data_IF_307808196616
#
_entry.id   IF_307808196616
#
_cell.length_a   1.000
_cell.length_b   1.000
_cell.length_c   1.000
_cell.angle_alpha   90.00
_cell.angle_beta   90.00
_cell.angle_gamma   90.00
#
_symmetry.space_group_name_H-M   'P 1'
#
loop_
_entity.id
_entity.type
_entity.pdbx_description
1 polymer ?
#
# COMPACT_ATOMS: atom_id res chain seq x y z
N UNK A 1 -16.84 18.88 -2.14
CA UNK A 1 -17.31 17.93 -1.88
C UNK A 1 -17.12 16.45 -1.83
N UNK A 2 -17.46 15.71 -1.18
CA UNK A 2 -16.61 14.37 -0.98
C UNK A 2 -16.97 13.08 -1.94
N UNK A 3 -16.18 12.69 -3.11
CA UNK A 3 -16.05 11.86 -3.66
C UNK A 3 -16.31 10.65 -3.45
N UNK A 4 -17.25 9.77 -3.85
CA UNK A 4 -18.02 8.05 -3.00
C UNK A 4 -16.55 7.38 -2.99
N UNK A 5 -16.43 6.90 -2.30
CA UNK A 5 -15.43 5.62 -1.31
C UNK A 5 -14.92 5.19 -2.80
N UNK A 6 -16.19 4.46 -3.45
CA UNK A 6 -15.56 3.61 -4.85
C UNK A 6 -14.52 4.33 -5.74
N UNK A 7 -15.40 5.29 -6.12
CA UNK A 7 -14.06 6.46 -6.89
C UNK A 7 -12.85 6.70 -6.32
N UNK A 8 -12.65 6.99 -5.27
CA UNK A 8 -11.47 6.97 -4.04
C UNK A 8 -10.86 5.95 -4.20
N UNK A 9 -11.24 4.89 -4.02
CA UNK A 9 -10.60 3.42 -4.43
C UNK A 9 -9.64 3.18 -5.58
N UNK A 10 -11.18 3.29 -6.50
CA UNK A 10 -10.38 3.47 -8.07
C UNK A 10 -9.16 4.13 -8.18
N UNK A 11 -8.91 5.11 -7.54
CA UNK A 11 -8.00 6.08 -7.96
C UNK A 11 -7.10 5.76 -7.11
N UNK A 12 -6.85 5.41 -5.89
CA UNK A 12 -5.93 4.74 -5.55
C UNK A 12 -4.77 3.81 -5.94
N UNK A 13 -6.17 2.74 -5.87
CA UNK A 13 -5.58 1.55 -7.02
C UNK A 13 -4.67 1.80 -8.20
N UNK A 14 -5.16 2.79 -9.23
CA UNK A 14 -4.67 3.31 -10.42
C UNK A 14 -3.09 3.84 -9.97
N UNK A 15 -3.44 4.92 -8.90
CA UNK A 15 -1.94 5.37 -8.76
C UNK A 15 -1.00 4.01 -8.26
N UNK A 16 -1.20 3.42 -7.35
CA UNK A 16 -0.53 1.88 -6.88
C UNK A 16 0.31 1.49 -8.29
N UNK A 17 -0.34 0.97 -9.01
CA UNK A 17 -0.27 0.22 -10.08
C UNK A 17 0.49 1.16 -10.92
N UNK A 18 0.49 2.29 -11.59
CA UNK A 18 0.87 3.06 -12.30
C UNK A 18 1.99 3.88 -11.53
N UNK A 19 2.36 4.13 -10.46
CA UNK A 19 3.62 5.14 -9.93
C UNK A 19 4.98 4.33 -9.61
N UNK A 20 5.71 4.81 -10.26
CA UNK A 20 6.93 4.31 -10.78
C UNK A 20 7.35 3.50 -9.00
N UNK A 21 7.27 4.38 -7.98
CA UNK A 21 7.68 3.98 -6.85
C UNK A 21 7.21 2.85 -6.48
N UNK A 22 5.66 2.41 -6.54
CA UNK A 22 5.17 1.39 -5.97
C UNK A 22 5.14 0.05 -6.78
N UNK A 23 4.71 0.30 -8.23
CA UNK A 23 4.34 -0.32 -9.39
C UNK A 23 3.78 -2.18 -8.88
N UNK A 24 3.03 -2.14 -7.55
CA UNK A 24 2.76 -3.36 -7.03
C UNK A 24 0.85 -3.61 -7.15
N UNK A 25 1.48 -4.83 -7.91
CA UNK A 25 -0.48 -4.95 -8.04
C UNK A 25 -1.18 -5.60 -6.83
N UNK A 26 -0.38 -5.77 -5.89
CA UNK A 26 -0.77 -7.31 -4.95
C UNK A 26 -1.09 -6.05 -3.30
N UNK A 27 -1.72 -4.71 -3.48
CA UNK A 27 -1.67 -3.72 -2.62
C UNK A 27 -2.90 -3.63 -2.59
N UNK A 28 -4.33 -4.15 -1.30
CA UNK A 28 -5.87 -3.62 -1.55
C UNK A 28 -5.50 -2.48 -0.74
N UNK A 29 -6.66 -2.09 -1.47
CA UNK A 29 -7.13 -0.62 -0.38
C UNK A 29 -8.71 -1.14 0.08
N UNK A 30 -8.71 -0.45 1.11
CA UNK A 30 -10.21 -0.94 1.84
C UNK A 30 -10.57 0.52 2.98
N UNK A 31 -11.45 1.00 2.94
CA UNK A 31 -12.14 2.22 3.37
C UNK A 31 -13.29 2.17 4.02
N UNK A 32 -12.69 2.64 5.53
CA UNK A 32 -13.75 2.46 6.31
C UNK A 32 -13.94 3.44 7.30
N UNK A 33 -14.92 4.92 7.18
CA UNK A 33 -15.29 5.55 7.74
C UNK A 33 -14.44 7.37 7.49
N UNK A 34 -14.02 7.21 6.82
CA UNK A 34 -12.99 8.03 6.02
C UNK A 34 -11.23 7.86 6.51
N UNK A 35 -11.07 6.31 6.51
CA UNK A 35 -9.71 5.74 6.82
C UNK A 35 -9.56 4.42 5.61
N UNK A 36 -8.16 5.35 5.37
CA UNK A 36 -7.54 4.07 4.36
C UNK A 36 -7.03 2.99 4.61
N UNK A 37 -6.88 1.72 4.60
CA UNK A 37 -6.31 0.44 5.02
C UNK A 37 -5.82 0.09 4.07
N UNK A 38 -4.39 -0.02 3.69
CA UNK A 38 -3.47 -0.68 2.41
C UNK A 38 -2.87 -1.74 3.53
N UNK A 39 -3.31 -2.77 2.50
CA UNK A 39 -2.68 -4.01 3.05
C UNK A 39 -2.39 -5.27 1.68
N UNK A 40 -1.92 -6.21 2.03
CA UNK A 40 -1.12 -6.97 1.13
C UNK A 40 0.45 -6.95 1.18
N UNK A 41 1.52 -7.88 0.47
CA UNK A 41 2.97 -7.86 0.53
C UNK A 41 3.18 -6.88 -0.29
N UNK A 42 4.49 -6.06 -0.27
CA UNK A 42 5.39 -5.40 -1.08
C UNK A 42 6.58 -6.53 -1.28
N UNK A 43 7.23 -6.02 -2.37
CA UNK A 43 8.71 -6.50 -2.37
C UNK A 43 9.68 -5.95 -1.63
N UNK A 44 9.51 -4.77 -1.67
CA UNK A 44 10.30 -3.71 -0.63
C UNK A 44 10.34 -2.68 0.22
N UNK A 45 11.34 -2.60 1.80
CA UNK A 45 10.30 -1.65 2.28
C UNK A 45 10.39 -0.45 1.82
N UNK A 46 11.68 -0.34 0.40
CA UNK A 46 11.03 1.28 -0.03
C UNK A 46 9.97 1.53 -0.58
N UNK A 47 9.23 0.43 -0.95
CA UNK A 47 8.04 0.26 -1.96
C UNK A 47 6.84 0.42 -0.58
N UNK A 48 7.42 -0.32 0.31
CA UNK A 48 5.81 -0.17 1.47
C UNK A 48 5.76 1.12 1.64
N UNK A 49 6.83 2.12 2.11
CA UNK A 49 6.34 3.72 2.55
C UNK A 49 6.25 4.43 1.14
N UNK A 50 6.50 4.15 -0.01
CA UNK A 50 5.94 4.27 -1.14
C UNK A 50 4.31 4.19 -1.54
N UNK A 51 4.15 2.89 -0.90
CA UNK A 51 2.61 3.01 -0.65
C UNK A 51 1.78 3.72 -0.07
N UNK A 52 2.49 4.22 1.09
CA UNK A 52 1.53 4.95 2.06
C UNK A 52 1.46 6.39 1.44
N UNK A 53 3.12 6.84 0.80
CA UNK A 53 3.16 8.51 0.42
C UNK A 53 2.17 8.31 -0.56
N UNK A 54 2.56 7.58 -1.45
CA UNK A 54 1.11 7.71 -2.93
C UNK A 54 -0.22 8.09 -2.30
N UNK A 55 -0.24 6.73 -1.39
CA UNK A 55 -2.01 6.91 -0.78
C UNK A 55 -2.21 8.11 -0.37
N UNK A 56 -1.55 8.63 0.59
CA UNK A 56 -1.64 10.10 1.02
C UNK A 56 -1.63 11.37 0.01
N UNK A 57 -0.63 11.46 -1.09
CA UNK A 57 -0.41 12.42 -2.20
C UNK A 57 -1.87 12.14 -2.78
N UNK A 58 -2.74 10.77 -3.10
CA UNK A 58 -3.54 10.47 -3.71
C UNK A 58 -5.28 11.30 -3.14
N UNK A 59 -4.97 11.02 -1.79
CA UNK A 59 -6.18 11.10 -0.98
C UNK A 59 -5.73 12.20 0.07
N UNK A 60 -5.51 13.29 -0.07
CA UNK A 60 -4.69 13.73 1.31
C UNK A 60 -6.09 14.01 2.47
N UNK A 61 -7.57 13.89 2.33
CA UNK A 61 -8.07 13.98 3.24
C UNK A 61 -8.65 12.92 3.93
N UNK A 62 -8.27 11.73 3.20
CA UNK A 62 -8.18 10.49 4.48
C UNK A 62 -7.38 10.15 5.41
N UNK A 63 -7.12 9.66 6.55
CA UNK A 63 -6.37 8.77 7.69
C UNK A 63 -5.69 7.61 6.56
N UNK A 64 -4.85 7.53 6.39
CA UNK A 64 -4.26 6.48 5.66
C UNK A 64 -3.06 5.37 6.76
N UNK A 65 -3.66 4.52 6.78
CA UNK A 65 -3.04 3.15 7.56
C UNK A 65 -2.47 2.52 6.51
N UNK A 66 -1.17 2.76 6.65
CA UNK A 66 0.07 1.35 5.63
C UNK A 66 -0.27 0.21 6.57
N UNK A 67 -0.82 -0.92 6.03
CA UNK A 67 -0.61 -2.18 6.92
C UNK A 67 0.01 -3.14 6.21
N UNK A 68 0.84 -2.77 5.07
CA UNK A 68 1.06 -4.01 4.46
C UNK A 68 2.16 -4.25 4.56
N UNK A 69 2.92 -5.37 4.68
CA UNK A 69 4.17 -6.26 4.64
C UNK A 69 5.00 -6.00 3.96
N UNK A 70 6.45 -6.46 4.04
CA UNK A 70 7.57 -6.73 3.48
C UNK A 70 7.90 -7.91 2.77
N UNK A 71 7.61 -8.87 1.67
CA UNK A 71 7.91 -10.23 1.38
C UNK A 71 9.29 -10.24 1.23
N UNK A 72 9.67 -11.19 2.02
CA UNK A 72 11.06 -11.60 2.13
C UNK A 72 11.62 -12.84 1.09
N UNK A 73 12.13 -12.54 0.05
CA UNK A 73 12.08 -13.09 -0.79
C UNK A 73 13.70 -14.37 -0.66
N UNK A 74 13.56 -15.44 -1.11
CA UNK A 74 14.83 -16.09 -0.84
C UNK A 74 15.20 -16.80 0.70
N UNK A 75 16.28 -17.00 0.91
CA UNK A 75 16.18 -17.13 2.31
C UNK A 75 16.24 -16.97 2.85
N UNK A 76 15.76 -17.15 3.18
CA UNK A 76 15.52 -16.96 3.83
C UNK A 76 16.08 -17.09 5.02
N UNK A 77 16.86 -16.77 5.05
CA UNK A 77 16.78 -17.53 5.50
C UNK A 77 16.88 -17.35 6.98
N UNK A 78 17.11 -17.80 6.67
CA UNK A 78 17.26 -17.73 7.59
C UNK A 78 17.45 -17.69 8.39
N UNK A 79 17.54 -17.74 8.81
CA UNK A 79 17.01 -17.89 9.59
C UNK A 79 17.65 -18.18 9.89
N UNK A 80 17.94 -18.22 9.81
CA UNK A 80 17.60 -18.46 10.69
C UNK A 80 18.32 -18.78 11.51
N UNK A 81 17.95 -19.17 10.86
CA UNK A 81 18.85 -19.02 12.08
C UNK A 81 18.78 -19.36 13.22
N UNK A 82 19.38 -18.95 13.23
CA UNK A 82 19.03 -18.94 13.80
C UNK A 82 19.09 -19.73 14.52
N UNK A 83 19.59 -19.44 14.65
CA UNK A 83 19.32 -19.96 15.09
C UNK A 83 18.79 -20.13 15.48
#
# INVERSE_FOLDING_TARGET
MIEPEDYAIQRLRDALVTDQRVAEMGVQVRMVAGKVFLTGQVATPERQQAVGAVATEVLPEYEVHNETGVTVVGDQPRVEKIS
#
